data_IF_418124872014
#
_entry.id   IF_418124872014
#
_cell.length_a   1.000
_cell.length_b   1.000
_cell.length_c   1.000
_cell.angle_alpha   90.00
_cell.angle_beta   90.00
_cell.angle_gamma   90.00
#
_symmetry.space_group_name_H-M   'P 1'
#
loop_
_entity.id
_entity.type
_entity.pdbx_description
1 polymer ?
#
# COMPACT_ATOMS: atom_id res chain seq x y z
N UNK A 1 27.81 21.87 -8.54
CA UNK A 1 27.41 22.78 -7.17
C UNK A 1 27.44 22.13 -5.95
N UNK A 2 27.76 22.35 -4.90
CA UNK A 2 28.27 21.55 -3.94
C UNK A 2 25.89 21.80 -2.96
N UNK A 3 25.69 20.86 -2.71
CA UNK A 3 24.18 20.96 -2.24
C UNK A 3 24.36 21.62 -0.75
N UNK A 4 23.84 21.99 -0.55
CA UNK A 4 23.70 22.62 0.81
C UNK A 4 22.90 22.42 1.80
N UNK A 5 22.85 22.28 3.13
CA UNK A 5 22.03 22.28 4.27
C UNK A 5 20.30 22.50 3.83
N UNK A 6 20.12 23.40 3.64
CA UNK A 6 18.62 24.01 3.08
C UNK A 6 18.04 23.09 1.78
N UNK A 7 18.92 22.50 0.78
CA UNK A 7 18.62 21.26 -0.34
C UNK A 7 18.21 20.90 0.39
N UNK A 8 18.75 19.85 1.44
CA UNK A 8 18.25 18.36 1.76
C UNK A 8 16.89 18.46 2.82
N UNK A 9 17.40 19.72 3.34
CA UNK A 9 15.89 19.97 4.73
C UNK A 9 14.65 19.86 3.48
N UNK A 10 14.68 21.10 2.46
CA UNK A 10 13.54 20.70 1.84
C UNK A 10 13.33 20.24 1.10
N UNK A 11 14.27 18.57 0.51
CA UNK A 11 13.68 17.43 0.24
C UNK A 11 12.66 16.73 1.54
N UNK A 12 13.46 17.11 2.53
CA UNK A 12 12.53 15.50 3.61
C UNK A 12 11.60 16.04 3.60
N UNK A 13 11.44 17.50 4.00
CA UNK A 13 9.81 18.30 4.14
C UNK A 13 9.17 18.11 3.28
N UNK A 14 9.55 18.19 1.80
CA UNK A 14 8.73 17.44 0.63
C UNK A 14 8.27 15.88 0.50
N UNK A 15 9.25 15.16 1.49
CA UNK A 15 8.96 13.86 1.15
C UNK A 15 7.76 13.78 2.57
N UNK A 16 8.04 14.63 3.39
CA UNK A 16 6.80 14.15 4.74
C UNK A 16 5.76 14.46 4.19
N UNK A 17 5.56 15.43 3.49
CA UNK A 17 4.44 16.24 3.17
C UNK A 17 3.38 14.99 2.29
N UNK A 18 4.48 14.47 0.95
CA UNK A 18 3.95 13.78 0.29
C UNK A 18 3.17 12.33 0.94
N UNK A 19 3.79 11.71 2.27
CA UNK A 19 3.45 10.59 3.07
C UNK A 19 2.38 11.05 3.73
N UNK A 20 2.08 12.50 3.89
CA UNK A 20 1.16 12.75 4.21
C UNK A 20 -0.03 12.89 3.69
N UNK A 21 -0.38 13.03 2.34
CA UNK A 21 -1.54 13.29 1.65
C UNK A 21 -1.88 11.73 1.04
N UNK A 22 -0.33 10.88 0.78
CA UNK A 22 -1.05 9.61 0.94
C UNK A 22 -1.84 8.58 1.96
N UNK A 23 -1.83 9.07 3.60
CA UNK A 23 -2.08 8.89 4.10
C UNK A 23 -4.07 9.34 3.96
N UNK A 24 -3.69 10.44 3.80
CA UNK A 24 -5.67 10.99 3.69
C UNK A 24 -6.03 10.81 2.12
N UNK A 25 -5.39 9.61 1.55
CA UNK A 25 -5.86 9.04 0.01
C UNK A 25 -6.45 7.47 0.50
N UNK A 26 -6.93 7.43 1.06
CA UNK A 26 -7.46 5.70 1.13
C UNK A 26 -7.48 4.95 -0.21
N UNK A 27 -7.74 3.46 -0.15
CA UNK A 27 -7.53 2.79 -1.57
C UNK A 27 -8.64 2.17 -1.43
N UNK A 28 -9.72 2.32 -2.51
CA UNK A 28 -11.34 1.49 -2.28
C UNK A 28 -10.98 0.70 -3.40
N UNK A 29 -11.24 -0.91 -3.17
CA UNK A 29 -11.73 -1.72 -4.12
C UNK A 29 -12.89 -2.69 -3.97
N UNK A 30 -13.47 -2.40 -5.18
CA UNK A 30 -14.74 -3.20 -5.37
C UNK A 30 -14.52 -4.40 -5.51
N UNK A 31 -15.08 -5.39 -4.34
CA UNK A 31 -15.21 -7.17 -4.35
C UNK A 31 -16.47 -7.52 -4.27
N UNK A 32 -16.65 -8.95 -4.78
CA UNK A 32 -17.84 -9.81 -4.27
C UNK A 32 -18.31 -10.18 -2.86
N UNK A 33 -18.71 -10.13 -1.91
CA UNK A 33 -18.80 -10.76 -0.52
C UNK A 33 -19.96 -11.25 -0.68
N UNK A 34 -20.31 -12.94 -0.42
CA UNK A 34 -21.47 -14.14 -0.39
C UNK A 34 -22.23 -13.56 -1.57
N UNK A 35 -22.84 -12.55 -1.91
CA UNK A 35 -23.80 -12.28 -3.30
C UNK A 35 -23.46 -10.96 -3.10
N UNK A 36 -23.11 -9.81 -3.04
CA UNK A 36 -23.22 -8.16 -2.58
C UNK A 36 -21.93 -8.04 -3.35
N UNK A 37 -22.56 -6.61 -3.92
CA UNK A 37 -21.14 -5.93 -4.08
C UNK A 37 -20.64 -4.93 -2.88
N UNK A 38 -19.80 -4.94 -2.50
CA UNK A 38 -19.08 -4.13 -1.63
C UNK A 38 -17.28 -3.46 -1.63
N UNK A 39 -17.53 -2.50 -0.89
CA UNK A 39 -16.44 -1.79 -1.64
C UNK A 39 -14.89 -2.17 0.16
N UNK A 40 -13.71 -2.49 0.23
CA UNK A 40 -13.10 -2.51 0.35
C UNK A 40 -12.20 -1.51 0.52
N UNK A 41 -12.12 -0.55 1.61
CA UNK A 41 -11.35 0.75 1.68
C UNK A 41 -9.89 0.00 2.53
N UNK A 42 -9.03 0.58 1.85
CA UNK A 42 -7.38 -0.21 2.12
C UNK A 42 -6.64 1.18 2.72
N UNK A 43 -6.62 1.42 4.27
CA UNK A 43 -6.19 2.89 4.70
C UNK A 43 -4.74 2.70 4.17
N UNK A 44 -4.07 3.68 3.38
CA UNK A 44 -2.34 3.85 3.51
C UNK A 44 -1.64 3.88 4.66
N UNK A 45 -0.64 2.75 4.73
CA UNK A 45 0.00 2.70 6.31
C UNK A 45 1.49 3.19 5.30
N UNK A 46 1.92 4.03 6.71
CA UNK A 46 3.11 4.83 6.69
C UNK A 46 4.71 3.48 6.25
N UNK A 47 5.74 3.46 5.42
CA UNK A 47 6.60 2.99 5.14
C UNK A 47 6.49 2.13 6.18
N UNK A 48 7.20 2.14 7.29
CA UNK A 48 7.85 1.89 8.73
C UNK A 48 6.85 0.93 9.02
N UNK A 49 5.39 1.36 9.02
CA UNK A 49 4.95 0.43 9.68
C UNK A 49 4.44 -0.79 8.48
N UNK A 50 4.40 -0.67 7.34
CA UNK A 50 3.95 -1.70 6.03
C UNK A 50 5.17 -2.60 6.39
N UNK A 51 6.19 -2.01 6.43
CA UNK A 51 7.62 -2.86 6.63
C UNK A 51 8.01 -3.90 7.58
N UNK A 52 6.89 -3.27 8.85
CA UNK A 52 6.43 -4.08 9.33
C UNK A 52 5.78 -5.12 9.38
N UNK A 53 4.77 -5.01 8.78
CA UNK A 53 3.56 -6.03 8.52
C UNK A 53 4.23 -7.15 7.92
N UNK A 54 4.96 -6.46 6.59
CA UNK A 54 5.74 -7.29 5.61
C UNK A 54 6.60 -8.29 6.00
N UNK A 55 7.10 -7.85 6.87
CA UNK A 55 8.26 -8.76 7.57
C UNK A 55 7.91 -9.84 8.16
N UNK A 56 6.81 -10.43 8.67
CA UNK A 56 6.15 -10.98 9.16
C UNK A 56 5.70 -12.21 8.03
N UNK A 57 5.70 -11.73 7.17
CA UNK A 57 5.12 -12.64 5.64
C UNK A 57 6.45 -12.59 4.81
N UNK A 58 7.34 -13.35 4.90
CA UNK A 58 8.77 -13.86 4.32
C UNK A 58 8.27 -14.31 2.79
N UNK A 59 8.91 -14.20 1.52
CA UNK A 59 8.68 -14.88 0.46
C UNK A 59 9.89 -16.40 0.74
N UNK A 60 8.36 -17.39 0.91
CA UNK A 60 8.87 -18.68 1.27
C UNK A 60 8.93 -19.45 -0.05
N UNK A 61 8.55 -19.00 -1.27
CA UNK A 61 8.93 -19.88 -2.49
C UNK A 61 8.77 -18.44 -3.51
N UNK A 62 9.62 -18.64 -4.44
CA UNK A 62 10.10 -17.62 -5.30
C UNK A 62 9.51 -17.10 -6.46
N UNK A 63 8.41 -18.54 -6.78
CA UNK A 63 7.96 -18.76 -8.24
C UNK A 63 6.62 -17.61 -8.80
N UNK A 64 6.37 -16.68 -8.23
CA UNK A 64 5.61 -15.56 -7.71
C UNK A 64 5.53 -14.16 -6.69
N UNK A 65 6.54 -13.76 -7.18
CA UNK A 65 7.06 -12.22 -6.25
C UNK A 65 6.19 -10.81 -6.78
N UNK A 66 5.86 -10.89 -7.73
CA UNK A 66 5.39 -9.46 -8.74
C UNK A 66 6.46 -8.51 -8.59
N UNK A 67 8.12 -9.10 -7.94
CA UNK A 67 9.19 -8.20 -7.47
C UNK A 67 8.62 -7.24 -5.81
N UNK A 68 7.93 -7.88 -5.32
CA UNK A 68 7.95 -7.76 -3.86
C UNK A 68 8.97 -8.49 -3.48
N UNK A 69 9.33 -8.30 -2.08
CA UNK A 69 9.99 -8.95 -1.30
C UNK A 69 9.38 -10.13 0.57
N UNK A 70 7.89 -9.82 -0.05
CA UNK A 70 7.40 -10.35 0.83
C UNK A 70 6.45 -11.20 0.21
N UNK A 71 5.58 -12.21 1.05
CA UNK A 71 3.90 -12.82 0.61
C UNK A 71 2.53 -11.97 0.77
N UNK A 72 2.43 -11.19 -0.46
CA UNK A 72 1.11 -10.35 -0.99
C UNK A 72 -0.02 -10.89 -0.59
N UNK A 73 -0.55 -12.08 -0.36
CA UNK A 73 -1.18 -12.74 0.51
C UNK A 73 -1.55 -12.83 1.81
N UNK A 74 -0.53 -13.32 2.50
CA UNK A 74 -0.71 -13.30 3.82
C UNK A 74 -0.26 -11.42 4.30
N UNK A 75 -0.24 -10.49 3.85
CA UNK A 75 -0.01 -9.19 3.82
C UNK A 75 -1.27 -8.41 3.48
N UNK A 76 -1.72 -9.20 2.73
CA UNK A 76 -3.20 -8.48 2.47
C UNK A 76 -4.29 -9.32 3.25
N UNK A 77 -3.66 -10.51 3.95
CA UNK A 77 -4.68 -10.53 5.11
C UNK A 77 -4.94 -10.35 6.22
N UNK A 78 -3.84 -9.60 7.00
CA UNK A 78 -3.12 -9.09 7.85
C UNK A 78 -2.79 -7.53 7.24
N UNK A 79 -3.79 -6.71 6.74
CA UNK A 79 -3.57 -5.94 6.27
C UNK A 79 -4.46 -4.78 7.37
N UNK A 80 -4.19 -4.04 8.17
CA UNK A 80 -4.74 -3.41 9.47
C UNK A 80 -5.62 -1.89 8.72
N UNK A 81 -6.79 -1.58 9.44
CA UNK A 81 -7.51 -0.72 9.19
C UNK A 81 -8.43 -0.59 8.13
N UNK A 82 -8.82 -1.72 7.62
CA UNK A 82 -9.59 -1.79 6.63
C UNK A 82 -10.55 -1.42 6.91
N UNK A 83 -11.52 -0.69 6.20
CA UNK A 83 -12.98 -0.71 6.55
C UNK A 83 -14.39 -1.29 5.36
N UNK A 84 -14.98 -1.85 5.33
CA UNK A 84 -15.95 -2.43 4.55
C UNK A 84 -16.81 -1.11 4.68
N UNK A 85 -17.24 -0.89 2.53
CA UNK A 85 -18.06 -0.17 2.61
C UNK A 85 -19.65 -0.63 1.85
N UNK A 86 -20.63 -0.45 2.24
CA UNK A 86 -21.80 -1.17 1.65
C UNK A 86 -22.75 0.10 1.57
N UNK A 87 -22.68 0.66 0.07
CA UNK A 87 -23.64 1.73 -0.06
C UNK A 87 -23.34 2.73 0.60
N UNK A 88 -24.51 3.44 1.51
CA UNK A 88 -24.45 4.67 2.97
C UNK A 88 -23.28 3.81 4.08
N UNK A 89 -23.42 2.53 4.46
CA UNK A 89 -23.14 1.82 5.38
C UNK A 89 -21.46 1.81 5.67
N UNK A 90 -20.82 1.70 6.85
CA UNK A 90 -19.39 1.59 6.99
C UNK A 90 -19.23 0.56 7.99
N UNK A 91 -18.20 -0.37 7.90
CA UNK A 91 -18.17 -1.30 9.23
C UNK A 91 -16.40 -1.13 9.13
N UNK A 92 -15.54 -0.76 10.20
CA UNK A 92 -14.42 -1.32 10.81
C UNK A 92 -13.63 -2.65 10.99
N UNK A 93 -14.95 -3.24 11.13
CA UNK A 93 -14.36 -5.04 11.10
C UNK A 93 -13.95 -5.22 12.61
N UNK A 94 -14.24 -4.38 13.81
CA UNK A 94 -13.77 -4.46 15.10
C UNK A 94 -14.89 -5.13 15.92
N UNK A 95 -14.93 -6.50 16.60
CA UNK A 95 -16.06 -6.81 17.41
C UNK A 95 -15.58 -6.95 18.81
N UNK A 96 -16.20 -6.78 19.35
CA UNK A 96 -16.07 -7.02 21.10
C UNK A 96 -16.80 -8.48 21.57
N UNK A 97 -16.17 -9.18 21.50
CA UNK A 97 -16.35 -10.75 21.98
C UNK A 97 -16.06 -10.86 23.20
N UNK A 98 -16.72 -11.10 23.87
CA UNK A 98 -16.44 -11.10 25.44
C UNK A 98 -15.78 -9.86 25.98
N UNK A 99 -14.91 -9.48 26.42
CA UNK A 99 -13.95 -8.64 26.70
C UNK A 99 -12.65 -8.42 26.28
N UNK A 100 -12.42 -8.67 24.82
CA UNK A 100 -11.60 -8.92 24.04
C UNK A 100 -11.81 -8.30 22.75
N UNK A 101 -11.14 -7.07 22.13
CA UNK A 101 -11.40 -6.65 20.86
C UNK A 101 -10.91 -7.26 19.91
N UNK A 102 -11.90 -8.12 18.75
CA UNK A 102 -11.41 -8.89 17.52
C UNK A 102 -11.10 -7.82 16.57
N UNK A 103 -9.97 -7.89 15.60
CA UNK A 103 -10.46 -7.88 14.42
C UNK A 103 -10.44 -8.81 13.56
N UNK A 104 -11.80 -8.67 12.16
CA UNK A 104 -12.55 -9.29 11.50
C UNK A 104 -11.61 -9.64 10.21
N UNK A 105 -10.84 -9.05 9.79
CA UNK A 105 -10.55 -8.37 8.13
C UNK A 105 -9.71 -9.77 7.71
N UNK A 106 -9.08 -10.70 8.41
CA UNK A 106 -8.84 -11.55 8.24
C UNK A 106 -9.75 -12.95 7.60
N UNK A 107 -10.69 -13.03 8.32
CA UNK A 107 -12.03 -13.79 8.19
C UNK A 107 -12.78 -13.27 6.96
N UNK A 108 -12.90 -11.84 6.58
CA UNK A 108 -14.04 -11.34 5.32
C UNK A 108 -12.66 -11.73 4.62
N UNK A 109 -11.45 -11.37 4.11
CA UNK A 109 -10.36 -11.14 3.57
C UNK A 109 -10.43 -13.19 2.94
N UNK A 110 -10.43 -14.55 3.73
CA UNK A 110 -10.66 -15.68 3.47
C UNK A 110 -12.20 -15.64 2.39
N UNK A 111 -12.97 -14.97 2.92
CA UNK A 111 -14.38 -15.47 2.63
C UNK A 111 -14.27 -14.88 1.42
N UNK A 112 -13.71 -14.19 0.39
CA UNK A 112 -13.45 -13.25 -0.47
C UNK A 112 -13.31 -14.64 -1.39
N UNK A 113 -13.78 -14.00 -2.81
CA UNK A 113 -13.18 -15.27 -3.92
C UNK A 113 -11.67 -15.10 -4.43
N UNK A 114 -10.65 -15.65 -5.26
CA UNK A 114 -10.04 -15.72 -5.33
C UNK A 114 -9.80 -14.57 -6.20
N UNK A 115 -10.66 -14.25 -7.08
CA UNK A 115 -10.50 -12.75 -7.96
C UNK A 115 -9.95 -11.67 -7.05
N UNK A 116 -11.25 -11.82 -6.49
CA UNK A 116 -11.30 -10.39 -5.11
C UNK A 116 -10.32 -10.04 -4.51
N UNK A 117 -9.58 -11.42 -3.89
CA UNK A 117 -8.63 -11.77 -2.93
C UNK A 117 -7.47 -10.82 -4.17
N UNK A 118 -7.30 -11.19 -5.46
CA UNK A 118 -6.20 -10.59 -6.28
C UNK A 118 -6.28 -9.14 -6.38
N UNK A 119 -7.41 -8.81 -6.59
CA UNK A 119 -7.73 -7.26 -6.85
C UNK A 119 -7.39 -6.25 -5.73
N UNK A 120 -7.77 -7.04 -4.22
CA UNK A 120 -6.88 -6.23 -2.96
C UNK A 120 -5.53 -6.43 -2.71
N UNK A 121 -4.53 -7.82 -2.93
CA UNK A 121 -3.42 -7.52 -3.32
C UNK A 121 -3.08 -6.77 -4.79
N UNK A 122 -3.55 -6.29 -5.61
CA UNK A 122 -2.77 -5.94 -6.64
C UNK A 122 -3.01 -4.06 -5.89
N UNK A 123 -3.70 -3.93 -5.33
CA UNK A 123 -4.05 -2.77 -5.05
C UNK A 123 -3.01 -2.31 -3.68
N UNK A 124 -2.70 -3.41 -2.69
CA UNK A 124 -1.42 -3.45 -1.60
C UNK A 124 -0.20 -3.63 -2.97
N UNK A 125 0.11 -4.39 -3.27
CA UNK A 125 1.27 -3.85 -4.76
C UNK A 125 1.12 -2.63 -5.25
N UNK A 126 0.46 -2.10 -6.10
CA UNK A 126 -0.01 -0.90 -6.48
C UNK A 126 1.28 -0.05 -5.89
N UNK A 127 0.66 0.32 -4.79
CA UNK A 127 1.10 1.16 -3.72
C UNK A 127 2.65 0.86 -3.54
N UNK A 128 3.09 -0.09 -2.81
CA UNK A 128 4.31 -0.57 -2.20
C UNK A 128 5.17 -0.71 -3.06
N UNK A 129 5.06 -1.44 -4.16
CA UNK A 129 6.05 -2.14 -5.12
C UNK A 129 6.09 -1.03 -6.35
N UNK A 130 4.91 -1.07 -6.81
CA UNK A 130 5.07 -0.89 -8.45
C UNK A 130 4.85 0.87 -8.38
N UNK A 131 4.28 1.84 -7.65
CA UNK A 131 4.33 3.29 -7.47
C UNK A 131 6.36 3.70 -7.31
N UNK A 132 6.44 2.84 -6.01
CA UNK A 132 7.77 3.72 -5.52
C UNK A 132 8.91 2.96 -6.89
N UNK A 133 8.22 2.00 -7.76
CA UNK A 133 9.56 1.63 -8.82
C UNK A 133 9.10 2.58 -9.99
N UNK A 134 7.76 2.80 -10.28
CA UNK A 134 7.84 4.08 -11.10
C UNK A 134 8.25 5.61 -10.68
N UNK A 135 8.39 6.04 -9.15
CA UNK A 135 8.76 7.05 -8.79
C UNK A 135 10.65 7.43 -9.18
N UNK A 136 11.13 6.25 -9.27
CA UNK A 136 12.42 5.91 -8.93
C UNK A 136 12.70 5.97 -10.42
N UNK A 137 12.22 5.32 -11.15
CA UNK A 137 12.25 5.14 -12.72
C UNK A 137 12.72 7.05 -12.91
N UNK A 138 11.08 7.34 -12.83
CA UNK A 138 11.03 9.06 -13.26
C UNK A 138 11.90 9.75 -12.72
N UNK A 139 12.15 9.56 -11.13
CA UNK A 139 13.26 10.45 -10.60
C UNK A 139 15.27 10.16 -11.73
N UNK A 140 15.07 8.97 -12.00
CA UNK A 140 16.51 8.47 -12.82
C UNK A 140 16.43 9.40 -14.29
N UNK A 141 15.53 9.22 -14.94
CA UNK A 141 15.21 10.01 -16.52
C UNK A 141 15.21 11.58 -16.26
N UNK A 142 14.98 11.81 -15.34
CA UNK A 142 14.71 13.67 -14.93
C UNK A 142 16.44 13.48 -14.63
N UNK A 143 17.13 13.01 -14.18
CA UNK A 143 18.60 13.45 -13.56
C UNK A 143 18.75 13.17 -15.23
N UNK A 144 19.00 12.22 -15.84
CA UNK A 144 19.86 11.79 -17.16
C UNK A 144 19.56 13.16 -18.06
N UNK A 145 18.28 13.53 -18.41
CA UNK A 145 18.12 14.76 -19.29
C UNK A 145 18.80 15.96 -18.72
N UNK A 146 19.21 16.21 -17.16
CA UNK A 146 19.74 17.20 -17.24
C UNK A 146 21.20 17.24 -17.31
N UNK A 147 21.82 16.22 -16.97
CA UNK A 147 22.72 15.88 -17.75
C UNK A 147 23.31 16.11 -19.38
N UNK A 148 22.46 15.84 -19.87
CA UNK A 148 22.43 15.36 -21.10
C UNK A 148 22.26 17.19 -21.91
N UNK A 149 21.32 17.97 -21.26
CA UNK A 149 21.00 19.23 -21.08
C UNK A 149 22.79 20.20 -20.99
N UNK A 150 23.24 20.02 -20.01
CA UNK A 150 23.81 20.60 -18.54
C UNK A 150 25.27 20.16 -20.07
N UNK A 151 25.21 19.05 -20.85
CA UNK A 151 26.74 18.58 -21.80
C UNK A 151 26.61 19.00 -23.07
N UNK A 152 25.12 19.51 -23.68
CA UNK A 152 24.82 20.35 -24.86
C UNK A 152 24.81 21.67 -24.42
N UNK A 153 24.97 21.95 -23.41
CA UNK A 153 25.65 24.20 -23.05
C UNK A 153 26.65 24.19 -23.08
#
# INVERSE_FOLDING_TARGET
MPKDKEWLDNLLKQADELEEQRVKTPIDVEVILAEELVTVRLTYQRRDDFERIASKHPIVNLTDTRGAWFNLDGVAKDYPDVVLIDGDGTDELYELRGKEAVYRWPDVYEALRETDRQSVQAAIWGVYVWEPQQALKNAKAKTLAREKEAADA
#
